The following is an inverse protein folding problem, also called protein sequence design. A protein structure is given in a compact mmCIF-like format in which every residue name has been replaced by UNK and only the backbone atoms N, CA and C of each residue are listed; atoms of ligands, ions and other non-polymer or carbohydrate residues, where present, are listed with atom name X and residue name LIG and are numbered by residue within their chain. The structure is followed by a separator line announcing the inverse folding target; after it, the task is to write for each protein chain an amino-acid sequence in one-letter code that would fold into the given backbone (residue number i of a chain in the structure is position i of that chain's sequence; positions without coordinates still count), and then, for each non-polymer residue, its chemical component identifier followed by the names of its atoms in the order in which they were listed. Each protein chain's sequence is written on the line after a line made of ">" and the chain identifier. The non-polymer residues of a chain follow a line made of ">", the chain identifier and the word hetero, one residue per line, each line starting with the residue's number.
data_IF_297646910736
#
_entry.id   IF_297646910736
#
_cell.length_a   1.000
_cell.length_b   1.000
_cell.length_c   1.000
_cell.angle_alpha   90.00
_cell.angle_beta   90.00
_cell.angle_gamma   90.00
#
_symmetry.space_group_name_H-M   'P 1'
#
loop_
_entity.id
_entity.type
_entity.pdbx_description
1 polymer ?
#
# COMPACT_ATOMS: atom_id res chain seq x y z
N UNK A 1 -18.98 3.46 -38.46
CA UNK A 1 -18.21 4.67 -38.21
C UNK A 1 -18.50 4.80 -37.04
N UNK A 2 -17.19 4.87 -36.28
CA UNK A 2 -17.16 5.66 -34.36
C UNK A 2 -16.91 7.01 -34.90
N UNK A 3 -17.54 7.89 -34.79
CA UNK A 3 -17.23 9.59 -34.56
C UNK A 3 -16.31 9.42 -33.55
N UNK A 4 -14.67 9.71 -33.76
CA UNK A 4 -13.93 10.14 -32.74
C UNK A 4 -13.86 11.69 -32.41
N UNK A 5 -14.36 12.19 -31.20
CA UNK A 5 -14.18 12.94 -30.51
C UNK A 5 -12.98 13.86 -30.97
N UNK A 6 -12.23 14.91 -31.32
CA UNK A 6 -11.00 15.13 -31.18
C UNK A 6 -10.66 14.96 -29.61
N UNK A 7 -9.24 14.77 -29.43
CA UNK A 7 -8.67 14.82 -28.56
C UNK A 7 -7.79 16.35 -28.40
N UNK A 8 -8.50 17.14 -27.23
CA UNK A 8 -7.90 18.21 -27.09
C UNK A 8 -6.81 18.38 -26.45
N UNK A 9 -5.70 18.28 -27.15
CA UNK A 9 -4.15 18.68 -26.70
C UNK A 9 -4.24 19.66 -25.67
N UNK A 10 -3.41 19.77 -24.71
CA UNK A 10 -2.93 20.27 -23.93
C UNK A 10 -3.12 22.13 -23.93
N UNK A 11 -2.48 22.15 -25.05
CA UNK A 11 -1.99 23.17 -25.65
C UNK A 11 -3.09 24.05 -26.29
N UNK A 12 -4.23 23.48 -25.69
CA UNK A 12 -5.95 23.67 -26.17
C UNK A 12 -7.03 24.88 -25.11
N UNK A 13 -5.79 24.93 -24.08
CA UNK A 13 -6.60 25.15 -22.50
C UNK A 13 -6.10 26.76 -22.18
N UNK A 14 -7.14 27.70 -22.13
CA UNK A 14 -7.11 28.58 -22.35
C UNK A 14 -6.32 29.53 -21.47
N UNK A 15 -5.34 30.79 -21.34
CA UNK A 15 -4.07 30.83 -20.96
C UNK A 15 -4.87 31.58 -19.25
N UNK A 16 -6.04 32.12 -19.63
CA UNK A 16 -6.82 32.86 -18.55
C UNK A 16 -7.86 31.69 -18.77
N UNK A 17 -8.98 31.93 -17.62
CA UNK A 17 -9.85 31.50 -16.89
C UNK A 17 -11.30 32.03 -17.78
N UNK A 18 -11.00 33.30 -18.62
CA UNK A 18 -12.41 33.76 -18.87
C UNK A 18 -12.47 33.68 -19.98
N UNK A 19 -11.83 32.55 -21.16
CA UNK A 19 -12.29 31.63 -21.97
C UNK A 19 -12.91 30.53 -21.83
N UNK A 20 -13.34 29.76 -20.49
CA UNK A 20 -13.87 28.59 -20.23
C UNK A 20 -15.46 28.92 -20.86
N UNK A 21 -15.98 27.88 -21.17
CA UNK A 21 -17.35 27.58 -21.44
C UNK A 21 -17.98 27.83 -20.17
N UNK A 22 -17.68 27.93 -18.73
CA UNK A 22 -18.03 28.01 -17.59
C UNK A 22 -18.07 28.96 -16.87
N UNK A 23 -18.66 29.65 -16.38
CA UNK A 23 -18.75 30.85 -15.53
C UNK A 23 -18.12 30.29 -13.81
N UNK A 24 -16.54 31.21 -13.37
CA UNK A 24 -16.08 30.64 -12.80
C UNK A 24 -16.22 30.32 -11.11
N UNK A 25 -17.85 30.93 -10.85
CA UNK A 25 -18.69 30.23 -9.54
C UNK A 25 -18.80 28.92 -9.95
N UNK A 26 -19.31 28.54 -11.16
CA UNK A 26 -19.63 27.09 -11.26
C UNK A 26 -18.15 26.02 -11.49
N UNK A 27 -17.45 26.76 -12.37
CA UNK A 27 -15.76 26.04 -11.98
C UNK A 27 -15.10 26.22 -10.38
N UNK A 28 -15.49 26.74 -9.76
CA UNK A 28 -15.01 26.79 -8.26
C UNK A 28 -16.18 25.41 -7.41
N UNK A 29 -17.16 25.19 -7.92
CA UNK A 29 -18.24 24.43 -7.38
C UNK A 29 -17.53 22.68 -7.71
N UNK A 30 -17.42 22.84 -9.41
CA UNK A 30 -16.81 21.22 -9.68
C UNK A 30 -15.61 21.03 -8.96
N UNK A 31 -14.40 22.37 -9.34
CA UNK A 31 -13.44 21.75 -8.24
C UNK A 31 -13.54 21.29 -6.95
N UNK A 32 -14.51 21.88 -6.42
CA UNK A 32 -14.48 21.67 -4.46
C UNK A 32 -15.90 19.99 -4.68
N UNK A 33 -16.19 19.46 -5.81
CA UNK A 33 -16.93 18.92 -5.70
C UNK A 33 -16.14 17.64 -5.73
N UNK A 34 -14.99 17.73 -6.91
CA UNK A 34 -13.93 16.94 -7.34
C UNK A 34 -13.28 16.32 -6.33
N UNK A 35 -12.59 17.64 -5.47
CA UNK A 35 -11.79 17.64 -4.34
C UNK A 35 -12.37 16.69 -2.94
N UNK A 36 -13.76 16.78 -2.74
CA UNK A 36 -14.82 16.48 -1.83
C UNK A 36 -14.41 14.95 -2.27
N UNK A 37 -14.91 14.36 -3.00
CA UNK A 37 -14.94 12.95 -3.57
C UNK A 37 -13.46 12.69 -3.46
N UNK A 38 -12.26 13.25 -3.63
CA UNK A 38 -10.83 12.69 -4.02
C UNK A 38 -10.49 12.88 -2.42
N UNK A 39 -10.93 13.78 -1.67
CA UNK A 39 -10.69 13.45 0.17
C UNK A 39 -11.38 12.40 0.73
N UNK A 40 -12.96 12.11 0.58
CA UNK A 40 -13.57 10.87 0.80
C UNK A 40 -12.72 10.02 0.28
N UNK A 41 -12.42 9.24 -0.70
CA UNK A 41 -11.66 7.86 -1.48
C UNK A 41 -10.18 8.20 -0.31
N UNK A 42 -9.75 9.02 -0.26
CA UNK A 42 -8.19 9.04 0.41
C UNK A 42 -8.70 8.68 2.10
N UNK A 43 -9.84 9.12 2.72
CA UNK A 43 -10.30 8.79 4.03
C UNK A 43 -10.47 7.41 3.93
N UNK A 44 -11.30 6.97 2.99
CA UNK A 44 -11.12 5.10 2.78
C UNK A 44 -10.33 4.54 2.51
N UNK A 45 -9.46 4.74 1.89
CA UNK A 45 -7.95 4.17 1.50
C UNK A 45 -6.85 4.56 2.98
N UNK A 46 -6.72 5.29 3.86
CA UNK A 46 -6.46 5.14 5.02
C UNK A 46 -6.61 4.43 5.98
N UNK A 47 -8.40 4.32 6.45
CA UNK A 47 -9.21 3.39 7.19
C UNK A 47 -8.80 1.61 6.49
N UNK A 48 -8.79 1.44 4.49
CA UNK A 48 -8.54 0.14 4.83
C UNK A 48 -7.23 -0.22 5.09
N UNK A 49 -6.30 0.38 4.62
CA UNK A 49 -5.09 0.59 5.24
C UNK A 49 -5.08 -0.05 6.48
N UNK A 50 -5.26 1.06 7.62
CA UNK A 50 -4.90 0.38 8.98
C UNK A 50 -5.56 -1.21 9.25
N UNK A 51 -6.89 -1.20 8.89
CA UNK A 51 -7.83 -2.84 8.79
C UNK A 51 -6.78 -3.71 8.41
N UNK A 52 -6.32 -3.73 7.29
CA UNK A 52 -5.54 -4.56 6.96
C UNK A 52 -4.48 -5.07 7.83
N UNK A 53 -3.45 -3.79 8.20
CA UNK A 53 -2.36 -3.86 9.01
C UNK A 53 -3.05 -4.60 10.37
N UNK A 54 -3.93 -3.59 10.88
CA UNK A 54 -4.33 -5.41 11.91
C UNK A 54 -4.92 -6.73 11.59
N UNK A 55 -5.65 -6.82 10.67
CA UNK A 55 -5.70 -7.85 10.46
C UNK A 55 -4.55 -9.09 10.23
N UNK A 56 -3.41 -8.13 9.53
CA UNK A 56 -2.15 -8.98 9.10
C UNK A 56 -1.22 -9.52 10.74
N UNK A 57 -1.62 -8.43 11.54
CA UNK A 57 -0.62 -8.07 13.08
C UNK A 57 -1.81 -9.34 13.74
N UNK A 58 -3.10 -9.53 13.48
CA UNK A 58 -4.22 -10.52 14.80
C UNK A 58 -3.56 -11.95 13.71
N UNK A 59 -3.65 -12.01 12.12
CA UNK A 59 -3.44 -13.22 11.98
C UNK A 59 -1.90 -14.21 12.13
N UNK A 60 -0.76 -12.75 12.62
CA UNK A 60 0.54 -13.18 12.96
C UNK A 60 1.02 -14.10 14.08
N UNK A 61 -0.21 -13.48 15.18
CA UNK A 61 -0.51 -13.91 16.44
C UNK A 61 -1.29 -14.95 16.45
N UNK A 62 -2.24 -15.31 15.47
CA UNK A 62 -3.05 -16.87 15.72
C UNK A 62 -2.05 -18.45 15.88
N UNK A 63 -0.62 -18.75 15.13
CA UNK A 63 -0.22 -19.53 15.38
C UNK A 63 0.50 -19.17 17.26
N UNK A 64 0.96 -18.76 17.15
CA UNK A 64 1.41 -18.59 18.66
C UNK A 64 -0.10 -18.68 19.75
N UNK A 65 -1.08 -18.20 19.74
CA UNK A 65 -2.63 -18.36 20.76
C UNK A 65 -2.90 -19.55 20.22
N UNK A 66 -2.95 -20.46 18.77
CA UNK A 66 -3.36 -21.92 19.12
C UNK A 66 -2.16 -22.41 19.85
N UNK A 67 -1.22 -22.50 20.27
CA UNK A 67 -0.15 -23.17 20.50
C UNK A 67 -0.50 -22.91 21.96
N UNK A 68 -0.50 -21.91 22.68
CA UNK A 68 -0.64 -21.54 24.02
C UNK A 68 -2.10 -22.36 24.28
N UNK A 69 -3.27 -22.49 23.58
CA UNK A 69 -4.75 -23.02 23.92
C UNK A 69 -4.24 -24.30 23.76
N UNK A 70 -3.34 -25.06 22.88
CA UNK A 70 -3.11 -26.46 23.07
C UNK A 70 -2.40 -27.03 24.08
N UNK A 71 -1.33 -25.93 24.36
CA UNK A 71 -0.69 -26.13 25.30
C UNK A 71 -1.39 -25.82 26.91
N UNK A 72 -2.07 -25.65 27.24
CA UNK A 72 -3.16 -25.25 28.47
C UNK A 72 -4.15 -25.91 28.50
N UNK A 73 -4.76 -26.48 27.34
CA UNK A 73 -5.75 -27.78 27.00
C UNK A 73 -4.60 -29.13 27.27
N UNK A 74 -3.58 -29.26 27.74
CA UNK A 74 -2.85 -30.43 27.89
C UNK A 74 -2.73 -31.27 26.67
N UNK A 75 -3.06 -30.89 25.27
CA UNK A 75 -3.08 -31.37 24.52
C UNK A 75 -1.79 -31.64 23.56
N UNK A 76 -0.72 -30.70 24.17
CA UNK A 76 0.76 -30.74 23.61
C UNK A 76 1.32 -30.41 25.04
N UNK A 77 2.57 -31.42 24.88
CA UNK A 77 3.51 -31.53 26.30
C UNK A 77 4.39 -30.43 25.76
N UNK A 78 4.51 -29.30 26.53
CA UNK A 78 5.76 -28.09 26.77
C UNK A 78 7.17 -28.52 26.14
N UNK A 79 7.66 -29.94 26.71
CA UNK A 79 8.38 -30.70 26.60
C UNK A 79 8.87 -31.11 25.11
N UNK A 80 7.73 -31.54 24.40
CA UNK A 80 7.94 -31.27 22.84
C UNK A 80 7.71 -30.40 21.87
N UNK A 81 7.94 -29.49 22.58
CA UNK A 81 8.70 -27.72 21.95
C UNK A 81 10.06 -27.55 21.96
N UNK A 82 10.91 -28.29 22.73
CA UNK A 82 11.98 -28.27 22.71
C UNK A 82 12.63 -28.68 22.15
N UNK A 83 12.56 -29.96 21.08
CA UNK A 83 13.60 -30.27 19.76
C UNK A 83 12.11 -30.42 18.86
N UNK A 84 12.95 -30.45 17.28
CA UNK A 84 12.18 -30.38 16.21
C UNK A 84 11.41 -31.62 15.98
N UNK A 85 12.13 -32.80 16.20
CA UNK A 85 11.68 -34.11 15.99
C UNK A 85 10.34 -34.25 16.61
N UNK A 86 9.99 -33.75 18.30
CA UNK A 86 9.11 -34.14 19.02
C UNK A 86 7.77 -33.70 19.00
N UNK A 87 8.06 -32.10 18.02
CA UNK A 87 6.85 -31.15 17.97
C UNK A 87 5.75 -32.06 16.90
N UNK A 88 4.35 -32.40 17.82
CA UNK A 88 3.22 -32.74 16.69
C UNK A 88 3.18 -31.85 15.46
N UNK A 89 3.04 -32.75 14.49
CA UNK A 89 2.99 -32.35 13.14
C UNK A 89 1.57 -31.74 12.99
N UNK A 90 0.42 -31.38 13.98
CA UNK A 90 -0.72 -30.70 13.39
C UNK A 90 -0.10 -29.03 13.70
N UNK A 91 0.88 -28.79 14.58
CA UNK A 91 1.37 -27.28 15.28
C UNK A 91 1.93 -26.97 13.69
N UNK A 92 3.28 -27.66 12.96
CA UNK A 92 3.48 -27.65 11.85
C UNK A 92 2.31 -27.22 10.78
N UNK A 93 1.45 -27.97 10.57
CA UNK A 93 0.15 -27.65 10.05
C UNK A 93 -0.76 -26.19 10.26
N UNK A 94 -0.82 -25.71 11.25
CA UNK A 94 -1.14 -25.01 11.98
C UNK A 94 -0.26 -23.35 11.43
N UNK A 95 0.98 -23.94 11.78
CA UNK A 95 2.07 -22.32 11.39
C UNK A 95 1.74 -22.50 9.88
N UNK A 96 1.82 -23.44 8.77
CA UNK A 96 1.85 -23.41 7.66
C UNK A 96 0.12 -22.85 6.84
N UNK A 97 -0.62 -23.22 7.27
CA UNK A 97 -2.26 -22.77 6.73
C UNK A 97 -1.77 -21.09 7.51
N UNK A 98 -1.22 -20.87 8.84
CA UNK A 98 -1.94 -19.37 9.00
C UNK A 98 -0.83 -18.85 7.84
N UNK A 99 0.50 -18.97 7.76
CA UNK A 99 1.34 -18.12 6.88
C UNK A 99 0.83 -18.35 5.56
N UNK A 100 0.19 -19.29 4.91
CA UNK A 100 -0.33 -19.21 3.40
C UNK A 100 -1.56 -18.46 3.70
N UNK A 101 -2.80 -18.36 4.29
CA UNK A 101 -3.97 -17.21 4.92
C UNK A 101 -3.65 -15.92 4.98
N UNK A 102 -2.30 -15.51 5.33
CA UNK A 102 -2.00 -14.39 5.94
C UNK A 102 -1.29 -13.40 4.44
N UNK A 103 -1.31 -14.61 3.42
CA UNK A 103 -0.73 -14.29 2.13
C UNK A 103 -1.82 -13.22 1.24
N UNK A 104 -3.05 -13.54 1.88
CA UNK A 104 -4.47 -12.48 1.26
C UNK A 104 -4.44 -11.41 1.91
N UNK A 105 -4.49 -10.94 2.93
CA UNK A 105 -4.46 -9.80 3.71
C UNK A 105 -2.80 -8.87 3.49
N UNK A 106 -2.14 -9.47 3.36
CA UNK A 106 -0.63 -8.83 2.54
C UNK A 106 -0.75 -8.08 1.40
N UNK A 107 -1.45 -9.09 0.55
CA UNK A 107 -1.76 -8.70 -1.15
C UNK A 107 -2.63 -7.21 -1.01
N UNK A 108 -3.46 -7.33 -0.25
CA UNK A 108 -4.87 -6.17 -0.15
C UNK A 108 -3.91 -5.07 0.41
N UNK A 109 -2.85 -5.06 2.01
CA UNK A 109 -2.28 -4.46 2.18
C UNK A 109 -1.50 -3.55 1.67
N UNK A 110 -0.73 -4.30 0.19
CA UNK A 110 0.17 -3.62 -0.99
C UNK A 110 -0.70 -2.88 -1.51
N UNK A 111 -2.51 -3.34 -2.09
CA UNK A 111 -3.28 -2.56 -2.68
C UNK A 111 -3.26 -1.45 -2.25
N UNK A 112 -4.06 -1.38 -0.62
CA UNK A 112 -4.22 -0.06 0.02
C UNK A 112 -2.94 1.10 0.73
N UNK A 113 -2.10 0.53 0.58
CA UNK A 113 -0.89 1.53 0.53
C UNK A 113 -0.69 1.91 -0.56
N UNK A 114 -0.66 1.72 -1.71
CA UNK A 114 -1.25 1.66 -3.48
C UNK A 114 -2.11 2.99 -3.22
N UNK A 115 -3.29 2.76 -2.92
CA UNK A 115 -4.26 3.64 -3.14
C UNK A 115 -4.26 4.61 -2.08
N UNK A 116 -3.98 4.63 -1.11
CA UNK A 116 -3.77 5.69 -0.23
C UNK A 116 -2.46 6.49 -0.61
N UNK A 117 -1.59 6.71 -1.58
CA UNK A 117 -0.59 7.01 -2.04
C UNK A 117 -0.52 7.56 -3.16
N UNK A 118 -1.55 7.05 -3.94
CA UNK A 118 -2.62 7.94 -5.28
C UNK A 118 -3.05 8.92 -4.58
N UNK A 119 -4.18 8.67 -3.75
CA UNK A 119 -4.99 9.71 -3.34
C UNK A 119 -4.14 11.06 -2.57
N UNK A 120 -3.64 10.45 -1.87
CA UNK A 120 -2.68 11.44 -1.39
C UNK A 120 -1.70 12.19 -2.42
N UNK A 121 -1.43 12.13 -3.06
CA UNK A 121 -0.56 12.94 -4.15
C UNK A 121 -1.85 13.50 -5.00
N UNK A 122 -2.82 13.10 -5.31
CA UNK A 122 -4.37 13.73 -5.95
C UNK A 122 -4.45 15.08 -5.16
N UNK A 123 -4.77 14.57 -4.00
CA UNK A 123 -5.19 15.98 -2.95
C UNK A 123 -4.03 16.77 -3.21
N UNK A 124 -2.34 16.29 -3.10
CA UNK A 124 -1.54 17.32 -3.27
C UNK A 124 -1.28 18.04 -4.32
N UNK A 125 -1.80 17.70 -5.70
CA UNK A 125 -1.78 18.16 -6.67
C UNK A 125 -3.17 19.37 -6.69
N UNK A 126 -4.22 18.80 -6.55
CA UNK A 126 -5.17 19.89 -6.17
C UNK A 126 -4.34 21.01 -5.62
N UNK A 127 -3.61 21.28 -4.43
CA UNK A 127 -3.01 22.04 -3.58
C UNK A 127 -2.49 22.93 -4.39
N UNK A 128 -1.43 22.09 -5.04
CA UNK A 128 -0.90 23.36 -6.19
C UNK A 128 -1.17 24.10 -7.21
N UNK A 129 -2.36 23.85 -7.72
CA UNK A 129 -3.34 24.25 -8.86
C UNK A 129 -3.89 25.46 -7.78
N UNK A 130 -4.26 25.43 -6.69
CA UNK A 130 -4.82 26.45 -5.79
C UNK A 130 -3.71 27.72 -5.39
N UNK A 131 -2.64 27.18 -5.04
CA UNK A 131 -1.57 28.16 -5.17
C UNK A 131 -0.57 28.33 -6.07
N UNK A 132 -0.86 27.64 -7.31
CA UNK A 132 0.04 28.66 -8.89
C UNK A 132 -0.96 29.53 -9.08
N UNK A 133 -2.33 28.91 -9.95
CA UNK A 133 -3.26 29.51 -10.55
C UNK A 133 -3.95 29.92 -10.09
N UNK A 134 -4.79 29.70 -8.60
CA UNK A 134 -5.81 30.32 -7.86
C UNK A 134 -5.07 31.87 -7.13
N UNK A 135 -3.69 31.16 -6.49
CA UNK A 135 -3.17 32.08 -5.74
C UNK A 135 -3.92 33.90 -5.62
N UNK A 136 -4.36 34.49 -6.77
CA UNK A 136 -4.67 35.79 -6.17
C UNK A 136 -5.94 35.74 -5.82
N UNK A 137 -6.70 35.28 -5.97
CA UNK A 137 -8.09 34.67 -5.82
C UNK A 137 -7.85 34.62 -4.41
N UNK A 138 -7.65 33.63 -3.75
CA UNK A 138 -7.42 33.63 -2.06
C UNK A 138 -6.15 34.15 -1.75
N UNK A 139 -5.47 35.11 -2.08
CA UNK A 139 -5.04 35.69 -1.14
C UNK A 139 -6.02 37.13 -0.82
N UNK A 140 -6.63 37.41 -1.91
CA UNK A 140 -7.50 38.53 -1.41
C UNK A 140 -8.53 38.47 -0.38
N UNK A 141 -8.72 37.01 0.39
CA UNK A 141 -9.71 36.79 0.91
C UNK A 141 -8.61 36.14 1.70
N UNK A 142 -7.42 36.89 2.41
CA UNK A 142 -6.58 36.08 3.48
C UNK A 142 -6.48 34.65 3.86
N UNK A 143 -6.60 33.93 2.68
CA UNK A 143 -6.86 32.46 2.68
C UNK A 143 -5.33 31.75 2.80
N UNK A 144 -4.70 30.76 3.29
CA UNK A 144 -3.04 30.43 2.92
C UNK A 144 -3.40 28.67 3.13
N UNK A 145 -2.76 27.72 2.45
CA UNK A 145 -2.62 26.51 3.00
C UNK A 145 -1.34 25.94 4.13
N UNK A 146 -2.81 25.44 5.02
CA UNK A 146 -2.51 25.18 6.56
C UNK A 146 -1.01 24.31 6.61
N UNK A 147 -0.54 23.66 5.53
CA UNK A 147 0.37 22.81 5.10
C UNK A 147 1.44 23.04 4.47
N UNK A 148 2.85 22.99 4.10
CA UNK A 148 3.42 23.21 2.99
C UNK A 148 2.78 22.71 1.35
N UNK A 149 3.25 22.92 0.55
CA UNK A 149 2.83 22.14 -0.54
C UNK A 149 4.04 21.95 -1.41
N UNK A 150 4.28 20.38 -1.51
CA UNK A 150 5.42 20.48 -2.02
C UNK A 150 5.52 19.27 -3.51
N UNK A 151 5.82 19.61 -4.11
CA UNK A 151 5.73 19.08 -5.67
C UNK A 151 5.76 17.50 -5.61
N UNK A 152 6.98 17.01 -4.46
CA UNK A 152 7.35 16.45 -4.59
C UNK A 152 6.29 15.16 -3.31
N UNK A 153 5.47 16.04 -2.75
CA UNK A 153 4.94 14.49 -1.67
C UNK A 153 3.73 13.92 -2.89
N UNK A 154 3.24 12.93 -2.12
CA UNK A 154 4.53 11.89 -1.23
C UNK A 154 5.38 11.67 -1.95
N UNK A 155 7.06 11.85 -1.11
CA UNK A 155 7.85 11.34 -1.10
C UNK A 155 7.75 9.80 -1.81
N UNK A 156 8.26 9.69 -3.34
CA UNK A 156 7.73 9.04 -4.16
C UNK A 156 8.25 7.39 -3.31
N UNK A 157 6.87 6.74 -3.48
CA UNK A 157 7.19 5.28 -3.59
C UNK A 157 8.42 4.17 -3.09
N UNK A 158 8.93 4.80 -1.86
CA UNK A 158 10.69 4.26 -1.85
C UNK A 158 9.63 3.01 -0.96
N UNK A 159 10.96 2.44 -1.51
CA UNK A 159 10.90 0.88 -0.73
C UNK A 159 11.21 0.78 0.73
N UNK A 160 12.02 1.64 0.78
CA UNK A 160 12.46 1.82 2.05
C UNK A 160 11.91 3.11 3.22
N UNK A 161 10.82 3.62 2.43
CA UNK A 161 9.57 4.42 3.42
C UNK A 161 8.71 3.55 4.25
N UNK A 162 8.22 3.99 5.65
CA UNK A 162 7.77 3.46 6.75
C UNK A 162 6.61 2.59 6.41
N UNK A 163 5.96 2.67 5.04
CA UNK A 163 4.89 1.31 4.62
C UNK A 163 5.63 0.55 3.69
N UNK A 164 7.00 0.57 3.38
CA UNK A 164 7.42 -0.26 2.43
C UNK A 164 8.31 -1.21 3.58
N UNK A 165 8.74 -0.96 4.88
CA UNK A 165 9.22 -1.45 5.98
C UNK A 165 8.59 -2.41 6.71
N UNK A 166 7.38 -2.08 6.35
CA UNK A 166 6.20 -2.85 7.49
C UNK A 166 5.93 -3.80 6.69
N UNK A 167 5.70 -3.59 4.96
CA UNK A 167 5.37 -4.76 4.20
C UNK A 167 6.08 -5.74 4.42
N UNK A 168 7.87 -5.38 4.34
CA UNK A 168 9.03 -6.28 4.28
C UNK A 168 9.04 -6.67 5.70
N UNK A 169 8.76 -6.15 6.91
CA UNK A 169 8.54 -7.14 7.63
C UNK A 169 7.73 -8.16 8.24
N UNK A 170 6.49 -7.99 7.26
CA UNK A 170 5.50 -8.51 7.35
C UNK A 170 5.95 -9.73 6.22
N UNK A 171 6.45 -9.57 5.27
CA UNK A 171 7.27 -10.75 4.28
C UNK A 171 7.91 -11.60 5.27
N UNK A 172 8.92 -10.90 5.88
CA UNK A 172 9.99 -11.85 6.30
C UNK A 172 8.98 -12.63 7.55
N UNK A 173 8.23 -12.32 8.50
CA UNK A 173 7.52 -13.14 9.50
C UNK A 173 7.18 -14.35 8.91
N UNK A 174 6.01 -13.95 7.33
CA UNK A 174 5.27 -14.65 7.10
C UNK A 174 6.24 -15.93 5.82
N UNK A 175 7.08 -15.44 5.73
CA UNK A 175 7.89 -16.53 5.45
C UNK A 175 8.78 -17.54 6.16
N UNK A 176 9.26 -16.72 7.00
CA UNK A 176 9.30 -17.61 8.44
C UNK A 176 7.85 -18.86 8.68
N UNK A 177 6.55 -18.69 9.16
CA UNK A 177 5.79 -19.04 9.15
C UNK A 177 6.04 -20.25 7.94
N UNK A 178 5.81 -19.70 6.58
CA UNK A 178 5.66 -21.04 5.79
C UNK A 178 6.72 -21.33 5.82
N UNK A 179 8.20 -21.44 5.67
CA UNK A 179 9.80 -22.00 5.69
C UNK A 179 9.51 -23.10 7.25
N UNK A 180 8.60 -23.14 8.77
CA UNK A 180 9.19 -23.41 9.75
C UNK A 180 7.91 -24.96 9.47
N UNK A 181 6.44 -24.28 9.13
CA UNK A 181 5.57 -25.47 8.86
C UNK A 181 5.77 -26.25 7.77
N UNK A 182 6.01 -25.93 6.52
CA UNK A 182 6.48 -26.78 5.76
C UNK A 182 7.68 -27.45 5.59
N UNK A 183 8.68 -27.48 6.33
CA UNK A 183 9.77 -27.85 6.20
C UNK A 183 9.04 -29.56 7.66
N UNK A 184 8.65 -28.63 8.78
CA UNK A 184 8.04 -30.03 9.63
C UNK A 184 6.75 -30.70 9.52
N UNK A 185 6.30 -30.01 8.46
CA UNK A 185 5.28 -31.24 8.10
C UNK A 185 6.04 -32.07 7.16
N UNK A 186 7.09 -31.78 6.57
CA UNK A 186 8.10 -32.88 5.59
C UNK A 186 8.97 -33.46 6.37
N UNK A 187 9.36 -33.56 7.45
CA UNK A 187 9.37 -34.33 8.58
C UNK A 187 11.02 -34.24 8.82
N UNK A 188 11.15 -33.26 7.84
CA UNK A 188 13.02 -32.50 7.68
C UNK A 188 13.28 -31.63 8.75
N UNK A 189 14.73 -32.20 9.40
CA UNK A 189 14.68 -31.65 10.24
C UNK A 189 16.16 -30.56 9.82
N UNK A 190 15.32 -29.23 9.32
CA UNK A 190 16.39 -28.24 9.24
C UNK A 190 17.98 -27.67 9.88
N UNK A 191 18.95 -27.67 9.23
CA UNK A 191 19.90 -27.02 9.73
C UNK A 191 19.59 -25.61 9.84
N UNK A 192 20.02 -24.69 10.71
CA UNK A 192 19.90 -23.60 10.87
C UNK A 192 20.16 -22.49 9.59
N UNK A 193 21.00 -23.01 8.79
CA UNK A 193 20.76 -22.66 7.73
C UNK A 193 20.75 -22.52 6.56
N UNK A 194 20.12 -24.04 6.50
CA UNK A 194 18.77 -24.44 5.87
C UNK A 194 18.09 -23.65 5.73
N UNK A 195 17.43 -23.45 6.88
CA UNK A 195 15.99 -22.53 7.28
C UNK A 195 16.13 -21.18 6.92
N UNK A 196 16.90 -20.44 7.27
CA UNK A 196 17.84 -19.43 7.14
C UNK A 196 17.31 -18.64 4.98
N UNK A 197 18.11 -19.86 4.45
CA UNK A 197 18.08 -19.92 3.52
C UNK A 197 16.63 -19.75 2.58
N UNK A 198 15.55 -20.77 3.73
CA UNK A 198 14.25 -20.63 2.68
C UNK A 198 13.84 -19.43 2.64
N UNK A 199 13.84 -18.56 4.28
CA UNK A 199 13.04 -17.96 4.65
C UNK A 199 13.49 -16.76 3.52
N UNK A 200 15.05 -16.52 3.54
CA UNK A 200 15.32 -15.12 2.87
C UNK A 200 14.13 -15.74 1.42
N UNK A 201 14.58 -16.73 0.68
CA UNK A 201 13.98 -17.20 -0.72
C UNK A 201 12.58 -17.03 -0.66
N UNK A 202 11.80 -17.38 -0.03
CA UNK A 202 10.42 -16.58 0.48
C UNK A 202 9.94 -15.22 0.34
N UNK A 203 11.03 -14.59 1.65
CA UNK A 203 10.93 -13.21 1.71
C UNK A 203 10.98 -12.83 0.64
N UNK A 204 12.26 -12.82 -0.37
CA UNK A 204 12.60 -12.63 -1.74
C UNK A 204 11.30 -12.38 -2.54
N UNK A 205 10.85 -13.54 -2.86
CA UNK A 205 9.65 -13.93 -3.46
C UNK A 205 8.61 -12.90 -3.13
N UNK A 206 8.31 -12.05 -1.58
CA UNK A 206 7.10 -11.46 -1.27
C UNK A 206 7.55 -10.01 -1.83
N UNK A 207 8.95 -10.26 -1.65
CA UNK A 207 9.15 -8.78 -1.86
C UNK A 207 9.44 -8.40 -3.50
N UNK A 208 9.23 -9.17 -4.39
CA UNK A 208 9.40 -9.46 -5.73
C UNK A 208 7.79 -9.27 -5.99
N UNK A 209 7.29 -9.83 -5.76
CA UNK A 209 5.30 -9.60 -5.95
C UNK A 209 5.30 -7.69 -5.23
N UNK A 210 5.90 -7.46 -3.86
CA UNK A 210 5.61 -6.16 -3.60
C UNK A 210 6.19 -5.39 -4.56
N UNK A 211 8.09 -5.20 -5.20
CA UNK A 211 8.06 -4.72 -6.30
C UNK A 211 7.39 -4.67 -7.32
N UNK A 212 6.81 -5.33 -7.96
CA UNK A 212 5.89 -5.52 -9.35
C UNK A 212 4.59 -4.87 -8.94
N UNK A 213 3.87 -5.52 -8.13
CA UNK A 213 2.36 -4.47 -8.17
C UNK A 213 2.93 -3.20 -7.70
N UNK A 214 3.51 -2.52 -7.08
CA UNK A 214 4.57 -0.93 -7.10
C UNK A 214 4.49 -0.38 -7.97
N UNK A 215 5.47 -1.29 -8.89
CA UNK A 215 5.64 -0.38 -9.87
C UNK A 215 4.98 -0.83 -10.77
N UNK A 216 4.07 -1.69 -11.36
CA UNK A 216 2.14 -1.59 -12.17
C UNK A 216 1.93 -0.18 -11.65
N UNK A 217 1.43 -0.34 -10.45
CA UNK A 217 1.39 1.45 -10.11
C UNK A 217 1.71 2.28 -10.33
N UNK A 218 3.48 2.39 -10.05
CA UNK A 218 4.04 3.58 -10.60
C UNK A 218 3.97 3.67 -12.09
N UNK A 219 3.85 2.87 -13.36
CA UNK A 219 3.91 3.14 -14.73
C UNK A 219 2.39 3.29 -15.24
N UNK A 220 1.18 3.11 -13.98
CA UNK A 220 0.01 3.91 -14.61
C UNK A 220 -0.21 5.52 -13.73
N UNK A 221 0.96 5.86 -13.73
CA UNK A 221 0.98 7.38 -12.87
C UNK A 221 0.87 8.33 -13.94
N UNK A 222 1.48 8.11 -15.54
CA UNK A 222 1.39 9.31 -16.72
C UNK A 222 0.16 9.03 -17.47
N UNK A 223 -1.17 9.86 -16.89
CA UNK A 223 -1.74 10.54 -17.76
C UNK A 223 -0.77 11.31 -18.61
N UNK A 224 -1.04 11.34 -20.20
CA UNK A 224 -0.27 12.34 -20.74
C UNK A 224 -0.41 13.79 -20.31
N UNK A 225 0.82 14.68 -19.52
CA UNK A 225 0.96 15.63 -18.94
C UNK A 225 0.79 16.78 -19.84
N UNK A 226 -0.73 17.23 -19.97
CA UNK A 226 -1.07 18.17 -20.53
C UNK A 226 -0.64 19.62 -20.30
N UNK A 227 -1.18 19.87 -19.35
CA UNK A 227 -0.20 20.80 -18.58
C UNK A 227 1.43 21.36 -18.42
N UNK A 228 2.49 20.32 -19.63
CA UNK A 228 3.34 20.53 -18.88
C UNK A 228 4.33 20.83 -17.75
N UNK A 229 3.70 20.52 -16.77
CA UNK A 229 4.15 20.56 -15.29
C UNK A 229 5.56 19.79 -15.45
N UNK A 230 7.11 20.79 -15.28
CA UNK A 230 7.96 19.61 -14.89
C UNK A 230 7.69 18.58 -14.51
N UNK A 231 8.07 17.66 -14.95
CA UNK A 231 8.54 15.94 -14.77
C UNK A 231 9.39 16.20 -13.59
N UNK A 232 9.44 16.27 -12.46
CA UNK A 232 10.63 16.39 -11.50
C UNK A 232 10.94 15.56 -11.19
N UNK A 233 10.41 13.88 -11.63
CA UNK A 233 11.08 12.18 -11.40
C UNK A 233 11.90 12.27 -12.42
N UNK A 234 12.59 12.79 -12.95
CA UNK A 234 14.29 12.55 -13.68
C UNK A 234 15.57 12.96 -12.77
#
# INVERSE_FOLDING_TARGET
>A
MRKMLPRMSAESLPQSLDELPVDAKDFLQLVSVDFTGTYHVYLAAKDERIKMTRLSMSLLSAPFAAAVALASAKVVNPLALTSWATVPWYLFATVTAFGLLSVVPFLRLIEAVNAHMRTARAINNFRLLYVVQLKDHFSGLGWSPNLPVDPRYPETYAPLAWPGINVMMLALVNSAYIAVGALGLAGAEPTPTLLVLIIMLLALVHYLVYYVRSNVSRQRRLPQNPFHFPNVET
#
